data_IF_471727205162
#
_entry.id   IF_471727205162
#
_cell.length_a   1.000
_cell.length_b   1.000
_cell.length_c   1.000
_cell.angle_alpha   90.00
_cell.angle_beta   90.00
_cell.angle_gamma   90.00
#
_symmetry.space_group_name_H-M   'P 1'
#
loop_
_entity.id
_entity.type
_entity.pdbx_description
1 polymer ?
#
# COMPACT_ATOMS: atom_id res chain seq x y z
N UNK A 1 57.19 61.31 -53.34
CA UNK A 1 56.91 61.01 -51.74
C UNK A 1 56.90 59.64 -51.31
N UNK A 2 57.88 58.73 -51.09
CA UNK A 2 57.03 56.93 -50.57
C UNK A 2 56.76 56.85 -49.28
N UNK A 3 55.74 56.67 -48.53
CA UNK A 3 55.56 56.15 -47.55
C UNK A 3 54.31 55.12 -47.76
N UNK A 4 54.07 53.89 -47.77
CA UNK A 4 54.16 53.03 -46.54
C UNK A 4 52.60 52.58 -46.21
N UNK A 5 52.01 51.55 -46.77
CA UNK A 5 50.79 50.97 -46.15
C UNK A 5 51.16 49.91 -45.05
N UNK A 6 51.32 50.32 -43.62
CA UNK A 6 50.84 49.05 -42.57
C UNK A 6 49.84 48.31 -42.08
N UNK A 7 50.52 47.00 -42.56
CA UNK A 7 49.06 45.72 -42.51
C UNK A 7 49.19 45.93 -40.72
N UNK A 8 48.27 45.97 -40.57
CA UNK A 8 47.52 45.45 -39.22
C UNK A 8 47.34 44.09 -39.21
N UNK A 9 48.68 43.58 -38.89
CA UNK A 9 47.86 41.61 -38.66
C UNK A 9 47.02 41.31 -37.67
N UNK A 10 45.74 41.23 -38.05
CA UNK A 10 44.48 41.21 -36.99
C UNK A 10 45.29 39.74 -36.30
N UNK A 11 45.54 39.04 -35.20
CA UNK A 11 45.47 37.49 -34.24
C UNK A 11 44.16 37.57 -34.63
N UNK A 12 43.83 36.21 -35.16
CA UNK A 12 42.85 35.61 -35.07
C UNK A 12 42.38 34.99 -33.61
N UNK A 13 41.39 35.55 -33.41
CA UNK A 13 40.78 35.53 -32.65
C UNK A 13 39.79 34.02 -31.88
N UNK A 14 40.74 33.38 -31.03
CA UNK A 14 40.74 32.32 -30.51
C UNK A 14 39.80 31.51 -29.78
N UNK A 15 39.11 32.76 -29.22
CA UNK A 15 37.63 32.60 -27.98
C UNK A 15 36.59 32.19 -28.85
N UNK A 16 35.94 32.13 -30.27
CA UNK A 16 34.86 31.34 -30.39
C UNK A 16 35.04 29.70 -30.27
N UNK A 17 36.88 29.33 -30.39
CA UNK A 17 36.58 27.95 -30.64
C UNK A 17 36.48 27.27 -28.56
N UNK A 18 37.42 28.51 -28.06
CA UNK A 18 37.21 28.20 -26.86
C UNK A 18 35.70 27.79 -25.95
N UNK A 19 34.74 29.11 -26.60
CA UNK A 19 33.65 29.02 -25.86
C UNK A 19 32.73 27.42 -26.80
N UNK A 20 33.12 26.83 -27.86
CA UNK A 20 32.47 26.01 -28.32
C UNK A 20 32.81 24.65 -27.88
N UNK A 21 34.71 24.51 -27.20
CA UNK A 21 34.69 23.44 -26.17
C UNK A 21 34.22 23.68 -25.06
N UNK A 22 34.00 24.49 -24.60
CA UNK A 22 33.23 24.47 -23.09
C UNK A 22 31.76 23.92 -23.01
N UNK A 23 31.08 24.40 -23.77
CA UNK A 23 29.37 24.07 -24.54
C UNK A 23 29.99 22.58 -24.94
N UNK A 24 30.71 22.25 -25.26
CA UNK A 24 30.72 20.40 -25.60
C UNK A 24 30.97 19.84 -24.42
N UNK A 25 32.50 20.29 -23.39
CA UNK A 25 32.12 19.51 -22.43
C UNK A 25 31.15 19.79 -21.12
N UNK A 26 30.00 20.82 -21.02
CA UNK A 26 29.12 20.37 -20.23
C UNK A 26 28.09 20.12 -21.11
N UNK A 27 27.86 19.54 -21.94
CA UNK A 27 27.38 18.65 -22.76
C UNK A 27 27.69 17.14 -22.17
N UNK A 28 28.99 16.94 -22.56
CA UNK A 28 29.19 15.82 -22.58
C UNK A 28 28.76 15.14 -20.88
N UNK A 29 29.49 16.26 -20.25
CA UNK A 29 29.15 16.08 -18.39
C UNK A 29 27.87 15.60 -18.28
N UNK A 30 26.59 16.60 -18.79
CA UNK A 30 25.36 16.23 -18.45
C UNK A 30 24.82 15.48 -19.40
N UNK A 31 25.16 14.87 -20.43
CA UNK A 31 25.42 13.53 -20.64
C UNK A 31 25.52 12.15 -20.08
N UNK A 32 26.54 12.41 -19.43
CA UNK A 32 27.27 11.54 -18.75
C UNK A 32 26.31 11.21 -17.38
N UNK A 33 26.54 12.17 -16.86
CA UNK A 33 25.46 12.60 -15.49
C UNK A 33 24.50 12.12 -15.37
N UNK A 34 23.69 12.16 -16.68
CA UNK A 34 22.08 11.41 -17.55
C UNK A 34 22.01 10.12 -17.70
N UNK A 35 23.31 9.70 -18.10
CA UNK A 35 23.62 8.19 -18.47
C UNK A 35 24.42 7.16 -17.80
N UNK A 36 24.92 7.87 -16.92
CA UNK A 36 25.70 6.88 -15.41
C UNK A 36 24.42 6.93 -14.76
N UNK A 37 23.45 5.89 -14.98
CA UNK A 37 22.42 5.27 -14.59
C UNK A 37 23.48 5.29 -13.36
N UNK A 38 23.49 5.87 -11.90
CA UNK A 38 23.70 5.41 -10.52
C UNK A 38 23.37 3.91 -10.53
N UNK A 39 24.33 2.74 -10.53
CA UNK A 39 24.41 1.33 -10.28
C UNK A 39 23.34 1.19 -9.58
N UNK A 40 22.03 0.93 -9.38
CA UNK A 40 20.84 0.91 -9.02
C UNK A 40 21.16 -0.62 -8.22
N UNK A 41 21.67 0.22 -7.02
CA UNK A 41 22.49 -0.59 -6.01
C UNK A 41 20.82 -0.92 -5.28
N UNK A 42 20.85 -2.22 -5.68
CA UNK A 42 19.63 -2.68 -4.95
C UNK A 42 19.78 -3.04 -3.54
N UNK A 43 20.25 -2.50 -2.77
CA UNK A 43 19.94 -1.59 -1.54
C UNK A 43 18.26 -1.22 -1.65
N UNK A 44 17.58 -1.87 -1.56
CA UNK A 44 16.49 -2.12 -0.85
C UNK A 44 17.02 -1.05 -0.19
N UNK A 45 16.29 0.38 -0.24
CA UNK A 45 16.02 1.24 0.57
C UNK A 45 15.68 0.02 1.83
N UNK A 46 16.05 -0.80 2.43
CA UNK A 46 15.54 -0.98 4.66
C UNK A 46 14.74 0.26 4.07
N UNK A 47 13.79 0.95 4.04
CA UNK A 47 12.61 1.53 4.83
C UNK A 47 12.53 0.19 5.55
N UNK A 48 13.16 0.72 7.15
CA UNK A 48 12.98 -0.49 7.98
C UNK A 48 11.55 0.27 8.46
N UNK A 49 10.78 -0.37 7.98
CA UNK A 49 9.25 -0.60 8.36
C UNK A 49 9.30 -0.58 10.05
N UNK A 50 8.37 0.05 10.56
CA UNK A 50 8.70 -0.19 12.57
C UNK A 50 8.42 -1.72 12.60
N UNK A 51 7.32 -2.53 11.76
CA UNK A 51 7.61 -3.76 12.46
C UNK A 51 8.16 -4.86 12.23
N UNK A 52 9.35 -4.60 11.20
CA UNK A 52 10.42 -5.69 11.05
C UNK A 52 11.44 -5.90 11.95
N UNK A 53 10.80 -6.30 13.21
CA UNK A 53 11.59 -6.10 14.58
C UNK A 53 12.52 -7.63 14.26
N UNK A 54 12.34 -8.32 13.39
CA UNK A 54 12.97 -9.56 13.36
C UNK A 54 13.15 -9.98 11.52
N UNK A 55 14.36 -10.78 11.31
CA UNK A 55 14.48 -11.22 10.07
C UNK A 55 13.54 -12.20 9.67
N UNK A 56 13.01 -12.00 8.83
CA UNK A 56 11.63 -13.10 7.94
C UNK A 56 12.56 -13.89 6.57
N UNK A 57 12.19 -15.33 6.59
CA UNK A 57 11.64 -16.06 5.76
C UNK A 57 11.78 -14.90 4.40
N UNK A 58 12.42 -15.26 3.33
CA UNK A 58 12.04 -14.96 2.19
C UNK A 58 10.56 -15.78 1.97
N UNK A 59 9.77 -15.10 1.28
CA UNK A 59 8.63 -15.74 0.45
C UNK A 59 8.89 -16.72 -0.40
N UNK A 60 8.61 -17.89 -0.57
CA UNK A 60 8.93 -18.75 -2.20
C UNK A 60 8.92 -17.70 -3.26
N UNK A 61 10.42 -17.82 -4.09
CA UNK A 61 9.93 -17.18 -5.12
C UNK A 61 8.92 -17.75 -6.83
N UNK A 62 8.76 -19.48 -5.92
CA UNK A 62 7.76 -19.89 -6.83
C UNK A 62 6.28 -20.10 -6.24
N UNK A 63 5.32 -19.46 -6.93
CA UNK A 63 4.30 -19.86 -6.50
C UNK A 63 3.77 -20.83 -7.24
N UNK A 64 2.94 -22.28 -6.84
CA UNK A 64 2.66 -22.97 -7.92
C UNK A 64 1.11 -22.86 -8.33
N UNK A 65 0.51 -22.02 -7.59
CA UNK A 65 -0.85 -21.78 -7.73
C UNK A 65 -0.28 -20.25 -8.50
N UNK A 66 0.35 -19.48 -9.03
CA UNK A 66 0.58 -18.70 -10.06
C UNK A 66 -0.39 -18.76 -11.93
N UNK A 67 -1.33 -17.94 -11.55
CA UNK A 67 -2.21 -18.52 -12.90
C UNK A 67 -1.88 -17.88 -13.82
N UNK A 68 -0.85 -17.17 -14.24
CA UNK A 68 -0.39 -15.68 -15.74
C UNK A 68 -0.56 -16.72 -16.77
N UNK A 69 0.34 -18.40 -16.81
CA UNK A 69 0.43 -19.02 -17.69
C UNK A 69 -0.99 -19.32 -18.39
N UNK A 70 -2.20 -19.27 -17.51
CA UNK A 70 -3.12 -20.16 -18.30
C UNK A 70 -3.90 -18.79 -19.40
N UNK A 71 -4.88 -19.19 -20.21
CA UNK A 71 -5.75 -18.79 -20.64
C UNK A 71 -7.20 -18.54 -20.11
N UNK A 72 -7.77 -17.38 -20.90
CA UNK A 72 -9.14 -17.03 -20.39
C UNK A 72 -10.32 -18.20 -19.56
N UNK A 73 -10.26 -19.42 -20.61
CA UNK A 73 -11.00 -20.54 -20.66
C UNK A 73 -10.27 -20.84 -19.16
N UNK A 74 -8.99 -21.47 -19.59
CA UNK A 74 -8.23 -22.33 -18.15
C UNK A 74 -8.59 -21.91 -16.84
N UNK A 75 -8.52 -20.31 -17.11
CA UNK A 75 -9.03 -19.66 -15.83
C UNK A 75 -9.99 -19.92 -14.86
N UNK A 76 -11.58 -19.19 -15.97
CA UNK A 76 -12.80 -19.77 -15.64
C UNK A 76 -13.26 -21.23 -15.21
N UNK A 77 -12.44 -22.41 -15.81
CA UNK A 77 -12.71 -23.99 -15.84
C UNK A 77 -11.76 -23.92 -14.25
N UNK A 78 -10.79 -23.28 -14.19
CA UNK A 78 -9.71 -23.61 -12.89
C UNK A 78 -10.63 -22.87 -11.82
N UNK A 79 -11.11 -21.48 -11.92
CA UNK A 79 -11.96 -21.04 -10.91
C UNK A 79 -13.45 -21.42 -10.27
N UNK A 80 -14.14 -22.53 -10.93
CA UNK A 80 -15.55 -22.66 -11.33
C UNK A 80 -14.93 -24.23 -10.27
N UNK A 81 -14.09 -25.14 -10.48
CA UNK A 81 -13.24 -26.35 -10.29
C UNK A 81 -13.27 -26.06 -8.57
N UNK A 82 -12.02 -24.49 -8.34
CA UNK A 82 -12.06 -24.71 -6.90
C UNK A 82 -13.26 -24.14 -6.05
N UNK A 83 -13.79 -23.20 -6.63
CA UNK A 83 -15.26 -22.88 -6.08
C UNK A 83 -16.15 -23.80 -5.58
N UNK A 84 -15.96 -25.06 -6.57
CA UNK A 84 -16.82 -25.99 -6.03
C UNK A 84 -16.39 -27.05 -4.87
N UNK A 85 -14.84 -27.05 -4.94
CA UNK A 85 -14.39 -28.19 -4.00
C UNK A 85 -14.00 -27.15 -2.49
N UNK A 86 -13.76 -25.69 -2.75
CA UNK A 86 -14.51 -24.69 -1.69
C UNK A 86 -15.62 -25.16 -0.79
N UNK A 87 -16.78 -24.71 -1.55
CA UNK A 87 -17.88 -25.40 -1.22
C UNK A 87 -18.69 -26.60 -0.82
N UNK A 88 -17.96 -27.47 -1.07
CA UNK A 88 -18.04 -28.67 -0.68
C UNK A 88 -16.85 -29.32 0.74
N UNK A 89 -16.02 -28.58 1.20
CA UNK A 89 -15.31 -28.31 2.17
C UNK A 89 -15.97 -27.58 3.00
N UNK A 90 -16.51 -26.40 2.63
CA UNK A 90 -17.20 -25.63 3.81
C UNK A 90 -18.54 -26.58 3.98
N UNK A 91 -19.14 -26.99 3.61
CA UNK A 91 -20.43 -27.91 3.61
C UNK A 91 -20.11 -28.90 4.78
N UNK A 92 -18.96 -29.51 4.64
CA UNK A 92 -18.59 -30.52 5.33
C UNK A 92 -18.13 -30.17 6.50
N UNK A 93 -17.56 -29.19 7.22
CA UNK A 93 -16.65 -28.68 7.78
C UNK A 93 -17.94 -27.77 9.23
N UNK A 94 -19.03 -27.03 8.04
CA UNK A 94 -19.83 -25.96 8.83
C UNK A 94 -21.31 -26.87 7.86
N UNK A 95 -22.19 -28.08 8.67
CA UNK A 95 -23.32 -28.32 8.29
C UNK A 95 -24.44 -27.22 8.43
N UNK A 96 -24.51 -26.40 9.63
CA UNK A 96 -25.62 -25.04 10.13
C UNK A 96 -24.75 -23.68 9.53
N UNK A 97 -24.94 -23.69 7.96
CA UNK A 97 -24.49 -21.79 7.68
C UNK A 97 -25.73 -21.26 7.93
N UNK A 98 -26.97 -21.68 7.52
CA UNK A 98 -27.89 -20.36 7.69
C UNK A 98 -27.77 -20.23 9.59
N UNK A 99 -27.78 -18.78 9.53
CA UNK A 99 -28.32 -17.77 10.94
C UNK A 99 -27.01 -18.24 11.62
N UNK A 100 -25.52 -18.69 11.67
CA UNK A 100 -24.42 -19.02 12.50
C UNK A 100 -23.64 -17.67 11.92
N UNK A 101 -22.34 -17.02 12.69
CA UNK A 101 -21.28 -16.69 12.22
C UNK A 101 -20.32 -17.87 12.13
N UNK A 102 -19.98 -18.26 10.78
CA UNK A 102 -18.81 -19.40 10.40
C UNK A 102 -17.80 -19.23 11.22
N UNK A 103 -17.34 -19.98 12.00
CA UNK A 103 -16.15 -20.72 13.05
C UNK A 103 -15.89 -20.04 13.90
N UNK A 104 -17.28 -18.92 14.24
CA UNK A 104 -17.64 -18.78 15.93
C UNK A 104 -18.17 -19.95 16.81
N UNK A 105 -17.76 -19.36 17.92
CA UNK A 105 -18.34 -20.45 19.19
C UNK A 105 -19.85 -19.67 19.39
N UNK A 106 -20.11 -18.60 18.86
CA UNK A 106 -21.52 -17.91 19.28
C UNK A 106 -22.52 -19.24 19.34
N UNK A 107 -23.84 -19.27 20.03
CA UNK A 107 -25.24 -19.78 19.84
C UNK A 107 -25.60 -18.99 18.76
N UNK A 108 -26.85 -19.01 18.62
CA UNK A 108 -28.10 -18.24 17.51
C UNK A 108 -27.92 -16.80 18.20
N UNK A 109 -28.77 -16.64 19.42
CA UNK A 109 -29.12 -15.47 20.08
C UNK A 109 -27.95 -14.32 20.18
N UNK A 110 -26.72 -15.32 20.47
CA UNK A 110 -25.64 -14.52 20.34
C UNK A 110 -24.92 -14.09 18.97
N UNK A 111 -25.34 -14.62 18.18
CA UNK A 111 -25.03 -14.14 16.45
C UNK A 111 -26.18 -13.10 16.51
N UNK A 112 -27.58 -12.85 16.91
CA UNK A 112 -28.31 -12.12 16.58
C UNK A 112 -28.23 -10.44 17.40
N UNK A 113 -27.84 -10.93 18.88
CA UNK A 113 -27.32 -9.90 19.60
C UNK A 113 -26.26 -8.80 19.47
N UNK A 114 -25.34 -9.86 18.59
CA UNK A 114 -23.44 -9.41 18.32
C UNK A 114 -24.00 -8.75 16.76
N UNK A 115 -24.53 -9.15 15.69
CA UNK A 115 -25.32 -8.59 14.55
C UNK A 115 -26.08 -7.41 15.09
N UNK A 116 -26.63 -7.15 16.23
CA UNK A 116 -27.24 -5.75 16.65
C UNK A 116 -26.62 -4.71 17.09
N UNK A 117 -25.34 -5.52 17.48
CA UNK A 117 -24.62 -4.34 18.55
C UNK A 117 -23.56 -3.77 17.04
N UNK A 118 -23.34 -4.89 16.24
CA UNK A 118 -22.56 -4.14 14.94
C UNK A 118 -23.48 -3.12 14.24
N UNK A 119 -24.59 -3.47 13.84
CA UNK A 119 -25.14 -2.41 13.10
C UNK A 119 -25.78 -1.59 13.65
N UNK A 120 -26.28 -1.38 15.12
CA UNK A 120 -26.14 -0.31 16.13
C UNK A 120 -24.83 0.78 15.93
N UNK A 121 -23.72 0.39 15.58
CA UNK A 121 -22.32 0.76 15.73
C UNK A 121 -22.54 1.62 14.30
N UNK A 122 -22.69 0.96 13.70
CA UNK A 122 -22.17 1.30 12.23
C UNK A 122 -23.42 2.31 11.28
N UNK A 123 -25.41 2.34 11.68
CA UNK A 123 -26.31 2.58 11.56
C UNK A 123 -26.16 3.75 12.44
N UNK A 124 -26.03 3.82 13.53
CA UNK A 124 -26.84 4.94 14.34
C UNK A 124 -25.36 5.45 15.25
N UNK A 125 -24.94 7.06 14.73
CA UNK A 125 -24.17 7.56 15.01
C UNK A 125 -24.43 9.40 13.70
N UNK A 126 -23.34 9.99 13.96
CA UNK A 126 -23.12 10.76 13.07
C UNK A 126 -21.72 10.93 12.48
N UNK A 127 -20.92 11.29 11.56
CA UNK A 127 -19.39 12.15 11.32
C UNK A 127 -19.50 13.32 12.22
N UNK A 128 -18.70 13.26 12.76
CA UNK A 128 -18.13 14.76 13.37
C UNK A 128 -16.68 15.04 13.19
N UNK A 129 -16.57 16.65 12.69
CA UNK A 129 -15.86 17.44 12.26
C UNK A 129 -14.94 17.90 13.68
N UNK A 130 -13.70 17.09 13.94
CA UNK A 130 -12.78 17.91 14.87
C UNK A 130 -11.84 18.83 14.79
N UNK A 131 -12.12 19.81 15.39
CA UNK A 131 -11.04 21.03 15.30
C UNK A 131 -9.60 21.03 15.31
N UNK A 132 -9.42 20.23 15.82
CA UNK A 132 -7.24 19.99 15.66
C UNK A 132 -7.45 18.42 14.65
N UNK A 133 -6.08 18.11 15.08
CA UNK A 133 -5.13 17.43 13.86
C UNK A 133 -5.66 15.90 14.72
N UNK A 134 -6.49 15.18 13.18
CA UNK A 134 -6.99 13.64 14.56
C UNK A 134 -6.00 12.83 13.89
N UNK A 135 -5.43 12.12 14.85
CA UNK A 135 -4.74 10.95 14.78
C UNK A 135 -4.49 10.08 13.90
N UNK A 136 -4.39 10.06 12.93
CA UNK A 136 -5.11 8.94 11.70
C UNK A 136 -3.38 8.17 11.58
N UNK A 137 -3.62 6.60 11.48
CA UNK A 137 -3.10 5.90 11.11
C UNK A 137 -2.08 5.91 9.94
N UNK A 138 -0.91 5.97 10.17
CA UNK A 138 0.36 6.21 8.97
C UNK A 138 0.55 4.94 8.09
N UNK A 139 -0.06 5.85 6.42
CA UNK A 139 -0.15 4.98 5.89
C UNK A 139 1.20 4.41 5.40
N UNK A 140 1.97 3.16 5.33
CA UNK A 140 3.19 2.49 5.45
C UNK A 140 3.49 1.70 4.32
N UNK A 141 2.52 1.05 3.61
CA UNK A 141 2.41 0.45 2.16
C UNK A 141 2.54 1.30 1.12
N UNK A 142 2.46 0.62 -0.19
CA UNK A 142 3.04 1.39 -1.28
C UNK A 142 2.86 2.90 -1.30
N UNK A 143 4.45 3.20 -2.11
CA UNK A 143 4.23 4.70 -1.76
C UNK A 143 3.22 6.06 -3.20
N UNK A 144 2.28 4.69 -4.05
CA UNK A 144 1.60 5.39 -4.73
C UNK A 144 0.53 5.98 -4.41
N UNK A 145 -0.45 5.45 -2.73
CA UNK A 145 -1.54 5.65 -2.39
C UNK A 145 -0.99 6.52 -1.50
N UNK A 146 -0.17 6.75 -0.65
CA UNK A 146 0.58 7.56 0.17
C UNK A 146 0.97 9.32 -0.43
N UNK A 147 0.97 8.76 -1.95
CA UNK A 147 1.09 10.32 -2.36
C UNK A 147 -0.17 11.07 -2.29
N UNK A 148 -1.21 10.81 -1.80
CA UNK A 148 -2.46 11.79 -1.83
C UNK A 148 -2.07 12.91 -0.93
N UNK A 149 -1.53 12.72 0.76
CA UNK A 149 -1.40 13.60 1.60
C UNK A 149 0.21 14.30 1.25
N UNK A 150 1.02 13.35 0.85
CA UNK A 150 2.40 13.85 0.38
C UNK A 150 2.31 14.88 -0.37
N UNK A 151 1.25 15.20 -1.43
CA UNK A 151 1.12 16.03 -2.49
C UNK A 151 -0.18 17.00 -1.66
N UNK A 152 -0.45 17.00 -1.33
CA UNK A 152 -1.73 17.92 -0.04
C UNK A 152 -0.74 19.31 0.03
N UNK A 153 -0.97 20.52 -0.63
CA UNK A 153 -0.32 21.63 -0.81
C UNK A 153 -0.84 23.13 0.19
N UNK A 154 -1.75 22.44 1.29
CA UNK A 154 -2.78 23.19 2.12
C UNK A 154 -2.01 22.84 3.08
N UNK A 155 -2.44 23.99 4.26
CA UNK A 155 -1.46 23.90 5.66
C UNK A 155 -2.24 22.69 6.44
N UNK A 156 -1.49 22.17 7.25
CA UNK A 156 -2.23 20.98 7.94
C UNK A 156 -2.76 19.88 7.42
N UNK A 157 -3.70 19.57 8.23
CA UNK A 157 -3.81 18.05 7.62
C UNK A 157 -5.57 17.58 6.93
N UNK A 158 -5.57 17.41 5.41
CA UNK A 158 -6.83 17.46 4.65
C UNK A 158 -7.92 17.64 5.41
N UNK A 159 -9.06 18.29 5.02
CA UNK A 159 -10.15 18.10 5.55
C UNK A 159 -10.76 16.94 5.60
N UNK A 160 -10.84 16.06 4.69
CA UNK A 160 -11.40 14.60 4.82
C UNK A 160 -10.91 13.82 6.00
N UNK A 161 -9.93 14.23 6.43
CA UNK A 161 -9.06 13.49 7.70
C UNK A 161 -9.52 14.05 9.14
N UNK A 162 -10.37 14.63 8.95
CA UNK A 162 -11.09 15.90 10.08
C UNK A 162 -12.16 14.66 11.09
N UNK A 163 -12.91 14.08 10.15
CA UNK A 163 -14.19 13.91 10.40
C UNK A 163 -13.94 12.28 10.99
N UNK A 164 -14.61 11.98 12.15
CA UNK A 164 -14.72 10.93 13.36
C UNK A 164 -16.17 10.49 12.98
N UNK A 165 -16.34 9.20 13.04
CA UNK A 165 -17.57 8.19 13.09
C UNK A 165 -17.82 8.82 14.99
N UNK A 166 -18.99 9.01 15.29
CA UNK A 166 -18.92 8.97 16.74
C UNK A 166 -20.34 8.03 16.83
N UNK A 167 -20.50 6.97 17.03
CA UNK A 167 -21.49 6.09 17.56
C UNK A 167 -22.42 6.37 18.63
N UNK A 168 -23.66 6.18 18.78
CA UNK A 168 -24.48 6.39 20.10
C UNK A 168 -24.45 5.24 20.38
N UNK A 169 -24.28 4.07 20.30
CA UNK A 169 -24.27 2.98 20.76
C UNK A 169 -23.03 2.62 21.63
N UNK A 170 -23.24 1.84 22.87
CA UNK A 170 -22.18 1.69 24.08
C UNK A 170 -21.49 0.36 23.60
N UNK A 171 -20.26 -0.20 23.82
CA UNK A 171 -19.42 0.28 24.61
C UNK A 171 -18.53 2.03 24.00
N UNK A 172 -19.14 1.91 22.42
CA UNK A 172 -18.46 2.61 21.71
C UNK A 172 -18.77 4.13 21.33
N UNK A 173 -19.70 4.43 22.10
CA UNK A 173 -20.81 5.78 22.62
C UNK A 173 -19.88 6.81 22.61
N UNK A 174 -18.79 6.51 23.87
CA UNK A 174 -17.71 7.52 24.39
C UNK A 174 -16.63 7.05 24.81
N UNK A 175 -16.09 6.02 23.94
CA UNK A 175 -15.00 5.25 24.36
C UNK A 175 -14.00 4.47 22.50
N UNK A 176 -14.88 5.18 21.81
CA UNK A 176 -14.11 5.29 20.38
C UNK A 176 -12.77 5.62 20.41
N UNK A 177 -11.86 5.24 20.99
CA UNK A 177 -10.42 5.53 21.23
C UNK A 177 -10.10 5.25 19.99
N UNK A 178 -9.62 6.00 18.79
CA UNK A 178 -9.46 5.55 17.44
C UNK A 178 -8.11 5.46 17.44
N UNK A 179 -7.47 5.10 18.43
CA UNK A 179 -6.42 4.19 18.45
C UNK A 179 -6.64 2.33 18.62
N UNK A 180 -5.74 1.99 17.20
CA UNK A 180 -5.80 0.62 17.96
C UNK A 180 -4.78 0.15 18.92
N UNK A 181 -5.30 -0.89 19.78
CA UNK A 181 -4.72 -1.31 20.81
C UNK A 181 -3.58 -2.91 19.94
N UNK A 182 -2.62 -2.26 19.74
CA UNK A 182 -1.81 -3.58 18.56
C UNK A 182 -1.50 -4.68 19.54
N UNK A 183 -1.37 -4.67 20.63
CA UNK A 183 -1.62 -5.62 21.85
C UNK A 183 -2.39 -6.93 21.81
N UNK A 184 -3.43 -5.83 22.23
CA UNK A 184 -4.71 -6.49 22.33
C UNK A 184 -5.30 -6.73 20.79
N UNK A 185 -4.85 -6.62 19.89
CA UNK A 185 -5.38 -7.27 18.64
C UNK A 185 -4.72 -8.43 18.07
N UNK A 186 -3.02 -8.36 18.95
CA UNK A 186 -2.36 -9.80 18.31
C UNK A 186 -2.71 -10.44 19.66
N UNK A 187 -2.92 -10.47 20.64
CA UNK A 187 -4.07 -11.43 21.27
C UNK A 187 -5.28 -11.96 20.35
N UNK A 188 -5.71 -11.60 20.44
CA UNK A 188 -7.42 -11.78 19.67
C UNK A 188 -7.04 -12.57 18.23
N UNK A 189 -6.16 -12.28 17.55
CA UNK A 189 -5.21 -13.29 16.65
C UNK A 189 -5.09 -14.24 17.27
N UNK A 190 -3.88 -14.06 17.81
CA UNK A 190 -3.48 -15.84 18.19
C UNK A 190 -2.81 -16.60 17.69
N UNK A 191 -1.90 -15.85 16.90
CA UNK A 191 -1.18 -16.53 15.41
C UNK A 191 -1.94 -16.84 14.24
N UNK A 192 -3.56 -16.39 14.30
CA UNK A 192 -4.69 -16.77 13.03
C UNK A 192 -3.83 -15.83 12.05
N UNK A 193 -4.59 -16.40 11.08
CA UNK A 193 -4.09 -15.86 9.59
C UNK A 193 -5.44 -14.93 9.34
N UNK A 194 -5.42 -13.71 8.79
CA UNK A 194 -6.67 -12.91 8.53
C UNK A 194 -6.31 -13.14 6.42
N UNK A 195 -7.55 -13.54 6.16
CA UNK A 195 -8.01 -13.45 5.00
C UNK A 195 -8.79 -12.39 4.65
N UNK A 196 -8.84 -11.56 3.40
CA UNK A 196 -10.01 -10.37 3.73
C UNK A 196 -10.04 -10.66 1.68
N UNK A 197 -11.68 -11.25 1.29
CA UNK A 197 -11.81 -11.67 0.27
C UNK A 197 -12.62 -10.18 -0.31
N UNK A 198 -12.75 -9.75 -1.59
CA UNK A 198 -13.85 -8.80 -1.77
C UNK A 198 -13.35 -8.38 -2.99
N UNK A 199 -13.69 -7.00 -3.51
CA UNK A 199 -14.11 -5.93 -4.35
C UNK A 199 -12.45 -5.29 -4.15
N UNK A 200 -12.40 -4.13 -5.22
CA UNK A 200 -11.60 -2.73 -4.28
C UNK A 200 -11.97 -2.41 -2.97
N UNK A 201 -12.58 -2.58 -2.49
CA UNK A 201 -12.95 -1.88 -0.73
C UNK A 201 -12.61 -2.62 -0.10
N UNK A 202 -12.48 -4.00 -0.63
CA UNK A 202 -12.22 -5.25 0.76
C UNK A 202 -10.85 -5.13 0.91
N UNK A 203 -9.86 -4.67 -0.55
CA UNK A 203 -8.61 -4.51 -0.87
C UNK A 203 -7.87 -3.21 0.11
N UNK A 204 -8.63 -1.79 -0.18
CA UNK A 204 -8.27 -1.02 0.47
C UNK A 204 -8.81 -1.20 2.19
N UNK A 205 -9.82 -2.05 3.11
CA UNK A 205 -9.56 -2.52 3.83
C UNK A 205 -8.58 -3.67 4.01
N UNK A 206 -8.19 -4.67 3.52
CA UNK A 206 -7.03 -5.52 3.69
C UNK A 206 -5.49 -4.33 3.69
N UNK A 207 -5.48 -3.02 3.38
CA UNK A 207 -4.38 -2.20 3.09
C UNK A 207 -4.09 -1.46 4.48
N UNK A 208 -5.06 -1.43 4.67
CA UNK A 208 -5.84 -0.92 6.49
C UNK A 208 -5.67 -1.57 7.66
N UNK A 209 -5.71 -3.23 7.32
CA UNK A 209 -5.24 -4.06 8.14
C UNK A 209 -3.54 -4.37 8.27
N UNK A 210 -2.84 -4.23 6.96
CA UNK A 210 -1.78 -4.57 6.85
C UNK A 210 -0.31 -2.34 7.73
N UNK A 211 -1.24 -1.75 7.76
CA UNK A 211 -0.84 -0.76 8.15
C UNK A 211 -1.11 -0.36 9.56
N UNK A 212 -1.98 -1.85 10.07
CA UNK A 212 -2.35 -1.70 11.53
C UNK A 212 -1.26 -2.94 12.50
N UNK A 213 -1.94 -3.71 11.77
CA UNK A 213 -1.11 -4.82 12.72
C UNK A 213 0.13 -5.83 11.76
N UNK A 214 0.54 -5.39 11.39
CA UNK A 214 1.49 -5.92 10.12
C UNK A 214 3.13 -6.35 11.29
N UNK A 215 3.04 -7.81 11.52
CA UNK A 215 4.38 -8.34 12.10
C UNK A 215 5.29 -8.92 11.15
N UNK A 216 4.70 -9.00 10.05
CA UNK A 216 5.87 -9.75 9.24
C UNK A 216 5.73 -9.29 7.72
N UNK A 217 6.12 -10.44 6.52
CA UNK A 217 6.37 -9.91 5.17
C UNK A 217 4.45 -11.04 4.91
N UNK A 218 4.03 -9.83 3.86
CA UNK A 218 2.49 -10.56 3.43
C UNK A 218 2.46 -11.28 1.87
N UNK A 219 1.51 -12.14 2.13
CA UNK A 219 1.16 -13.05 0.93
C UNK A 219 0.21 -12.49 0.17
N UNK A 220 0.21 -11.76 -0.68
CA UNK A 220 -1.32 -11.41 -1.73
C UNK A 220 -1.36 -12.51 -2.15
N UNK A 221 -2.21 -13.58 -2.25
CA UNK A 221 -2.38 -14.39 -3.31
C UNK A 221 -3.60 -13.85 -3.62
N UNK A 222 -3.68 -13.78 -5.33
CA UNK A 222 -4.97 -13.39 -6.41
C UNK A 222 -4.67 -11.65 -6.58
N UNK A 223 -3.28 -11.31 -6.17
CA UNK A 223 -3.17 -10.04 -7.05
C UNK A 223 -2.80 -10.24 -8.41
N UNK A 224 -3.27 -9.31 -9.47
CA UNK A 224 -2.76 -9.74 -10.85
C UNK A 224 -1.41 -8.70 -10.68
N UNK A 225 -0.88 -8.05 -9.41
CA UNK A 225 0.40 -7.19 -9.74
C UNK A 225 1.16 -7.76 -8.73
N UNK A 226 1.17 -8.60 -8.07
CA UNK A 226 1.94 -9.60 -8.00
C UNK A 226 3.52 -9.59 -8.69
N UNK A 227 4.39 -8.60 -8.22
CA UNK A 227 5.46 -7.89 -8.87
C UNK A 227 6.14 -8.87 -8.98
N UNK A 228 6.40 -9.77 -9.92
CA UNK A 228 8.17 -10.84 -9.78
C UNK A 228 9.08 -9.78 -9.21
N UNK A 229 9.42 -9.71 -8.72
CA UNK A 229 10.76 -9.22 -8.22
C UNK A 229 11.48 -9.60 -9.12
N UNK A 230 11.75 -9.32 -10.19
CA UNK A 230 13.22 -9.15 -11.33
C UNK A 230 14.50 -8.26 -10.80
#
# INVERSE_FOLDING_TARGET
MSKQLDARSRKPYYWPRLVIYVVILILLYQFFTSFSASPMSLQSKNEKLPWYKHHHPRLPQYNPYATTNLTTQEREALTSQMVERASQLVSRAFPEMENKIIGSSLSQDEVVQFRSLVDCWTSTGKWVRMDGEVKVMSHYQDSLYGKCDRKHRGEGQREALRYVWQSKCAPIKDNMDNSVNEDRWCEVLRGRHLLVVGDLVQYQLHEIFLDAFRDGPTVCFGELNCRVSS
#
